data_IF_279912425097
#
_entry.id   IF_279912425097
#
_cell.length_a   1.000
_cell.length_b   1.000
_cell.length_c   1.000
_cell.angle_alpha   90.00
_cell.angle_beta   90.00
_cell.angle_gamma   90.00
#
_symmetry.space_group_name_H-M   'P 1'
#
loop_
_entity.id
_entity.type
_entity.pdbx_description
1 polymer ?
#
# COMPACT_ATOMS: atom_id res chain seq x y z
N UNK A 1 -21.48 -31.89 -75.56
CA UNK A 1 -20.97 -31.07 -75.32
C UNK A 1 -20.85 -31.09 -73.58
N UNK A 2 -20.33 -31.35 -72.62
CA UNK A 2 -20.78 -31.94 -71.41
C UNK A 2 -19.55 -31.46 -70.30
N UNK A 3 -18.09 -31.35 -70.82
CA UNK A 3 -17.46 -31.52 -70.39
C UNK A 3 -16.31 -30.46 -69.70
N UNK A 4 -17.54 -29.29 -70.17
CA UNK A 4 -16.02 -28.10 -68.83
C UNK A 4 -16.70 -27.79 -67.52
N UNK A 5 -17.82 -28.02 -66.79
CA UNK A 5 -18.00 -27.70 -65.49
C UNK A 5 -17.53 -28.05 -64.91
N UNK A 6 -17.41 -30.07 -64.80
CA UNK A 6 -16.85 -30.79 -63.72
C UNK A 6 -15.59 -30.45 -63.48
N UNK A 7 -14.87 -30.17 -64.57
CA UNK A 7 -13.28 -29.95 -64.10
C UNK A 7 -13.15 -28.06 -63.53
N UNK A 8 -13.88 -27.09 -63.72
CA UNK A 8 -13.72 -26.18 -63.35
C UNK A 8 -14.29 -26.04 -61.86
N UNK A 9 -15.54 -27.10 -61.21
CA UNK A 9 -15.51 -27.79 -59.48
C UNK A 9 -14.07 -28.37 -58.80
N UNK A 10 -13.57 -29.40 -60.02
CA UNK A 10 -12.53 -30.74 -59.54
C UNK A 10 -11.11 -29.35 -58.97
N UNK A 11 -11.13 -27.76 -59.68
CA UNK A 11 -10.26 -26.57 -59.77
C UNK A 11 -10.28 -26.60 -58.52
N UNK A 12 -11.96 -25.42 -58.27
CA UNK A 12 -12.03 -25.02 -57.24
C UNK A 12 -11.89 -25.76 -55.60
N UNK A 13 -13.03 -27.08 -55.57
CA UNK A 13 -12.40 -28.02 -54.64
C UNK A 13 -11.09 -28.44 -54.10
N UNK A 14 -10.10 -28.70 -55.11
CA UNK A 14 -8.54 -28.44 -54.76
C UNK A 14 -8.49 -27.12 -54.71
N UNK A 15 -8.02 -26.22 -54.98
CA UNK A 15 -8.27 -24.64 -53.82
C UNK A 15 -9.02 -24.71 -52.64
N UNK A 16 -9.93 -25.11 -52.37
CA UNK A 16 -10.41 -25.22 -51.00
C UNK A 16 -9.61 -25.92 -50.06
N UNK A 17 -9.38 -27.28 -50.34
CA UNK A 17 -8.80 -28.10 -49.98
C UNK A 17 -7.59 -27.37 -49.28
N UNK A 18 -6.29 -26.96 -50.41
CA UNK A 18 -5.43 -26.30 -50.24
C UNK A 18 -5.75 -24.94 -49.28
N UNK A 19 -6.37 -24.15 -49.16
CA UNK A 19 -6.73 -23.00 -47.98
C UNK A 19 -7.12 -23.65 -46.68
N UNK A 20 -7.80 -24.72 -46.57
CA UNK A 20 -8.54 -25.23 -45.63
C UNK A 20 -7.45 -25.82 -44.82
N UNK A 21 -6.57 -26.75 -45.22
CA UNK A 21 -5.27 -27.24 -45.35
C UNK A 21 -3.94 -26.71 -44.69
N UNK A 22 -3.68 -25.15 -44.97
CA UNK A 22 -2.91 -24.20 -44.80
C UNK A 22 -3.56 -23.48 -43.58
N UNK A 23 -4.91 -23.12 -43.27
CA UNK A 23 -5.20 -22.93 -41.95
C UNK A 23 -5.15 -23.55 -40.98
N UNK A 24 -5.08 -25.19 -41.48
CA UNK A 24 -5.64 -26.04 -39.66
C UNK A 24 -4.18 -25.79 -40.00
N UNK A 25 -2.91 -26.08 -40.70
CA UNK A 25 -1.20 -26.39 -39.91
C UNK A 25 -1.35 -25.11 -39.83
N UNK A 26 -1.57 -23.98 -39.80
CA UNK A 26 -1.43 -22.78 -39.08
C UNK A 26 -1.94 -22.52 -37.63
N UNK A 27 -3.09 -22.77 -37.44
CA UNK A 27 -3.72 -23.16 -36.10
C UNK A 27 -2.90 -24.49 -35.62
N UNK A 28 -2.71 -25.63 -36.12
CA UNK A 28 -2.04 -26.70 -35.30
C UNK A 28 -0.66 -25.66 -34.98
N UNK A 29 0.17 -25.05 -35.71
CA UNK A 29 1.83 -24.65 -35.00
C UNK A 29 1.11 -23.80 -33.60
N UNK A 30 -0.09 -22.66 -34.07
CA UNK A 30 -0.03 -22.23 -32.56
C UNK A 30 -0.68 -22.94 -31.61
N UNK A 31 -1.57 -24.13 -31.64
CA UNK A 31 -1.84 -24.97 -30.43
C UNK A 31 -0.50 -25.07 -30.07
N UNK A 32 0.35 -25.76 -31.24
CA UNK A 32 1.24 -26.35 -30.58
C UNK A 32 2.21 -24.96 -29.40
N UNK A 33 2.65 -24.16 -30.19
CA UNK A 33 3.45 -22.85 -29.68
C UNK A 33 2.75 -22.78 -28.13
N UNK A 34 1.68 -22.67 -28.12
CA UNK A 34 0.89 -22.46 -27.08
C UNK A 34 0.87 -23.90 -25.94
N UNK A 35 0.77 -24.82 -26.26
CA UNK A 35 1.22 -25.52 -25.44
C UNK A 35 2.42 -25.82 -24.23
N UNK A 36 3.59 -25.46 -25.79
CA UNK A 36 4.72 -25.13 -25.09
C UNK A 36 4.85 -23.84 -23.82
N UNK A 37 4.24 -23.02 -24.47
CA UNK A 37 4.01 -21.84 -23.24
C UNK A 37 3.31 -22.07 -22.44
N UNK A 38 2.56 -23.17 -22.32
CA UNK A 38 1.62 -23.45 -21.03
C UNK A 38 2.40 -24.76 -20.26
N UNK A 39 2.93 -25.44 -20.66
CA UNK A 39 3.44 -26.60 -20.13
C UNK A 39 5.00 -27.02 -19.71
N UNK A 40 6.18 -26.48 -20.90
CA UNK A 40 7.24 -26.11 -20.70
C UNK A 40 7.29 -24.74 -19.70
N UNK A 41 7.23 -23.74 -19.88
CA UNK A 41 7.74 -22.10 -19.20
C UNK A 41 6.32 -22.04 -18.68
N UNK A 42 5.40 -23.02 -18.12
CA UNK A 42 4.23 -22.81 -17.11
C UNK A 42 4.99 -22.47 -15.58
N UNK A 43 5.71 -22.68 -15.42
CA UNK A 43 6.42 -22.55 -13.90
C UNK A 43 7.54 -21.20 -14.04
N UNK A 44 7.86 -21.06 -15.43
CA UNK A 44 8.29 -19.18 -15.52
C UNK A 44 7.75 -17.88 -15.28
N UNK A 45 6.41 -18.51 -16.07
CA UNK A 45 5.33 -17.24 -16.27
C UNK A 45 4.10 -17.59 -14.86
N UNK A 46 3.76 -18.94 -14.15
CA UNK A 46 3.06 -18.74 -12.93
C UNK A 46 4.06 -18.23 -11.91
N UNK A 47 5.48 -18.22 -11.94
CA UNK A 47 6.37 -17.30 -11.09
C UNK A 47 6.42 -15.88 -11.28
N UNK A 48 6.86 -15.90 -12.24
CA UNK A 48 6.27 -14.21 -12.71
C UNK A 48 5.34 -13.16 -12.55
N UNK A 49 4.65 -14.10 -12.66
CA UNK A 49 2.41 -14.01 -12.17
C UNK A 49 2.31 -13.45 -10.51
N UNK A 50 3.26 -14.66 -10.00
CA UNK A 50 3.83 -14.79 -8.39
C UNK A 50 4.13 -13.40 -8.23
N UNK A 51 5.15 -12.94 -8.62
CA UNK A 51 6.28 -12.17 -8.13
C UNK A 51 5.79 -10.61 -8.18
N UNK A 52 4.21 -10.45 -9.23
CA UNK A 52 3.56 -9.31 -9.35
C UNK A 52 2.34 -9.44 -8.09
N UNK A 53 1.94 -9.96 -7.66
CA UNK A 53 0.89 -10.74 -6.63
C UNK A 53 1.27 -10.67 -5.06
N UNK A 54 2.68 -11.27 -5.06
CA UNK A 54 2.88 -11.75 -3.82
C UNK A 54 4.02 -10.79 -3.16
N UNK A 55 3.64 -9.35 -2.08
CA UNK A 55 4.47 -8.37 -1.82
C UNK A 55 5.26 -8.94 -0.35
N UNK A 56 6.36 -8.39 -0.73
CA UNK A 56 6.85 -8.87 1.06
C UNK A 56 7.14 -7.60 1.82
N UNK A 57 5.65 -7.49 3.36
CA UNK A 57 5.68 -6.63 4.19
C UNK A 57 7.02 -6.82 5.48
N UNK A 58 8.08 -5.79 5.61
CA UNK A 58 8.38 -5.88 7.15
C UNK A 58 7.59 -5.49 7.83
N UNK A 59 7.72 -6.32 8.86
CA UNK A 59 7.46 -6.23 10.88
C UNK A 59 8.51 -5.85 11.34
N UNK A 60 8.44 -4.09 11.55
CA UNK A 60 9.35 -3.68 12.61
C UNK A 60 8.88 -4.17 13.89
N UNK A 61 10.49 -5.09 14.41
CA UNK A 61 10.91 -5.66 15.55
C UNK A 61 10.75 -3.81 16.89
N UNK A 62 10.02 -4.11 17.47
CA UNK A 62 10.29 -3.05 18.72
C UNK A 62 11.57 -3.33 19.17
N UNK A 63 11.85 -2.01 19.46
CA UNK A 63 13.60 -1.54 20.36
C UNK A 63 13.43 -2.48 21.54
N UNK A 64 14.49 -2.95 22.70
CA UNK A 64 14.46 -3.07 24.14
C UNK A 64 14.73 -1.50 24.89
N UNK A 65 13.78 -1.87 25.48
CA UNK A 65 13.51 -0.75 27.18
C UNK A 65 15.09 -0.45 27.45
N UNK A 66 15.17 0.71 28.13
CA UNK A 66 16.10 1.24 28.85
C UNK A 66 15.51 1.54 30.05
N UNK A 67 16.02 0.89 31.53
CA UNK A 67 15.45 1.16 32.75
C UNK A 67 16.12 1.69 33.57
N UNK A 68 16.90 2.06 34.60
CA UNK A 68 17.61 2.47 35.49
C UNK A 68 17.42 1.19 36.56
N UNK A 69 18.15 1.71 37.75
CA UNK A 69 18.37 0.41 38.55
C UNK A 69 17.28 0.47 39.52
N UNK A 70 16.77 1.64 39.74
CA UNK A 70 15.33 1.48 40.17
C UNK A 70 14.14 1.09 39.32
N UNK A 71 14.45 0.36 38.66
CA UNK A 71 13.54 0.01 37.70
C UNK A 71 12.45 1.00 36.65
N UNK A 72 12.87 2.38 36.86
CA UNK A 72 12.11 3.49 36.24
C UNK A 72 12.47 3.76 34.79
N UNK A 73 11.59 4.28 33.61
CA UNK A 73 11.80 3.68 32.65
C UNK A 73 12.36 4.96 32.29
N UNK A 74 13.95 4.78 31.32
CA UNK A 74 14.73 5.92 30.87
C UNK A 74 14.30 5.92 29.58
N UNK A 75 14.09 5.16 28.64
CA UNK A 75 13.47 5.16 26.84
C UNK A 75 13.02 4.02 26.71
N UNK A 76 11.92 4.33 25.97
CA UNK A 76 11.10 2.85 25.18
C UNK A 76 10.62 3.16 24.28
N UNK A 77 9.98 1.88 23.00
CA UNK A 77 8.88 2.82 22.19
C UNK A 77 7.82 3.42 22.62
N UNK A 78 7.37 4.58 22.11
CA UNK A 78 5.89 4.93 22.10
C UNK A 78 5.39 4.29 20.45
N UNK A 79 4.23 3.70 20.36
CA UNK A 79 3.80 3.55 18.90
C UNK A 79 2.57 4.97 18.75
N UNK A 80 3.62 5.70 17.53
CA UNK A 80 2.33 7.05 16.73
C UNK A 80 2.48 6.75 15.43
N UNK A 81 1.37 7.49 15.36
CA UNK A 81 0.53 7.44 13.95
C UNK A 81 1.17 8.63 12.90
N UNK A 82 1.09 8.40 11.60
CA UNK A 82 1.16 9.83 10.71
C UNK A 82 0.26 9.19 10.04
N UNK A 83 -0.66 10.42 9.63
CA UNK A 83 -1.97 10.42 8.36
C UNK A 83 -0.61 10.56 7.33
N UNK A 84 -1.46 9.71 6.34
CA UNK A 84 -0.74 9.95 4.87
C UNK A 84 -2.01 9.97 4.17
N UNK A 85 -1.47 10.49 3.00
CA UNK A 85 -2.65 10.69 1.40
C UNK A 85 -1.91 10.20 0.38
N UNK A 86 -2.75 9.03 -0.01
CA UNK A 86 -2.49 8.76 -1.54
C UNK A 86 -3.11 9.28 -2.79
N UNK A 87 -2.37 10.29 -3.13
CA UNK A 87 -2.67 11.34 -4.44
C UNK A 87 -3.99 10.56 -5.01
N UNK A 88 -3.13 9.31 -5.61
CA UNK A 88 -4.06 8.51 -6.81
C UNK A 88 -5.34 8.32 -6.28
N UNK A 89 -5.61 7.66 -5.04
CA UNK A 89 -6.81 7.65 -4.31
C UNK A 89 -7.73 8.52 -4.24
N UNK A 90 -7.25 9.58 -3.65
CA UNK A 90 -7.85 10.87 -3.57
C UNK A 90 -8.11 11.43 -5.18
N UNK A 91 -7.89 10.62 -6.21
CA UNK A 91 -8.43 11.39 -7.64
C UNK A 91 -9.14 9.84 -8.29
N UNK A 92 -9.84 9.03 -7.22
CA UNK A 92 -10.39 7.90 -7.77
C UNK A 92 -11.78 8.30 -7.61
N UNK A 93 -12.53 8.09 -8.83
CA UNK A 93 -13.89 8.53 -8.80
C UNK A 93 -14.88 7.43 -8.18
N UNK A 94 -14.63 6.95 -7.98
CA UNK A 94 -15.25 5.56 -7.45
C UNK A 94 -15.52 6.23 -5.41
N UNK A 95 -14.44 6.10 -5.36
CA UNK A 95 -14.29 6.95 -3.59
C UNK A 95 -14.72 8.05 -3.28
N UNK A 96 -14.19 9.12 -4.47
CA UNK A 96 -14.83 10.68 -4.27
C UNK A 96 -15.87 10.79 -4.27
N UNK A 97 -16.80 10.23 -5.81
CA UNK A 97 -18.13 9.59 -5.45
C UNK A 97 -18.98 9.64 -4.48
N UNK A 98 -18.23 8.60 -3.38
CA UNK A 98 -19.19 7.89 -2.87
C UNK A 98 -19.21 8.69 -1.47
N UNK A 99 -17.76 9.52 -1.08
CA UNK A 99 -17.50 10.20 0.09
C UNK A 99 -18.73 11.53 -0.11
N UNK A 100 -18.41 12.31 -2.15
CA UNK A 100 -19.28 13.39 -1.87
C UNK A 100 -20.50 13.09 -2.09
N UNK A 101 -21.60 12.03 -2.32
CA UNK A 101 -22.88 11.74 -2.18
C UNK A 101 -23.25 11.30 -0.49
N UNK A 102 -22.20 10.65 0.33
CA UNK A 102 -22.62 10.78 1.60
C UNK A 102 -23.20 12.37 2.15
N UNK A 103 -21.96 13.55 1.37
CA UNK A 103 -22.31 14.81 2.08
C UNK A 103 -23.55 15.51 1.51
N UNK A 104 -23.60 15.49 0.35
CA UNK A 104 -24.75 15.78 -0.42
C UNK A 104 -25.96 14.85 -0.24
N UNK A 105 -26.21 13.92 0.38
CA UNK A 105 -27.25 13.49 0.75
C UNK A 105 -27.79 12.40 -0.58
N UNK A 106 -26.95 12.59 -1.57
CA UNK A 106 -27.00 11.86 -3.31
C UNK A 106 -26.79 11.05 -3.46
N UNK A 107 -27.44 10.36 -4.77
CA UNK A 107 -26.37 8.86 -4.90
C UNK A 107 -24.93 9.31 -5.97
N UNK A 108 -23.90 8.31 -5.54
CA UNK A 108 -22.95 8.39 -6.27
C UNK A 108 -23.31 8.51 -8.04
N UNK A 109 -24.18 8.21 -8.43
CA UNK A 109 -24.16 8.13 -9.86
C UNK A 109 -24.65 9.41 -10.14
N UNK A 110 -25.42 10.36 -9.35
CA UNK A 110 -25.73 11.60 -9.66
C UNK A 110 -24.87 12.52 -9.87
N UNK A 111 -23.83 12.37 -8.75
CA UNK A 111 -22.53 12.85 -8.63
C UNK A 111 -21.99 12.63 -10.14
N UNK A 112 -21.33 11.58 -10.55
CA UNK A 112 -20.69 11.23 -11.81
C UNK A 112 -21.67 12.00 -13.14
N UNK A 113 -22.73 12.12 -13.06
CA UNK A 113 -23.99 12.61 -14.03
C UNK A 113 -24.11 14.08 -13.93
N UNK A 114 -23.79 15.20 -12.75
CA UNK A 114 -23.62 16.25 -12.47
C UNK A 114 -22.32 17.39 -12.73
N UNK A 115 -21.32 16.59 -12.33
CA UNK A 115 -20.12 17.15 -12.36
C UNK A 115 -19.38 16.56 -13.24
N UNK A 116 -18.18 17.64 -13.52
CA UNK A 116 -17.05 17.44 -14.94
C UNK A 116 -15.86 16.48 -13.42
N UNK A 117 -14.81 15.59 -14.10
CA UNK A 117 -13.92 14.55 -13.14
C UNK A 117 -13.18 15.76 -12.15
N UNK A 118 -12.85 16.85 -13.13
CA UNK A 118 -11.98 17.56 -12.16
C UNK A 118 -12.48 18.46 -11.11
N UNK A 119 -13.64 18.97 -11.20
CA UNK A 119 -14.84 19.24 -10.65
C UNK A 119 -15.14 18.71 -9.26
N UNK A 120 -15.28 17.10 -9.38
CA UNK A 120 -15.51 15.89 -8.54
C UNK A 120 -14.19 16.32 -7.68
N UNK A 121 -12.97 16.24 -7.95
CA UNK A 121 -11.73 16.13 -7.21
C UNK A 121 -11.89 17.21 -6.50
N UNK A 122 -11.67 18.69 -7.05
CA UNK A 122 -11.93 19.74 -6.33
C UNK A 122 -12.23 20.02 -5.15
N UNK A 123 -13.45 19.81 -5.27
CA UNK A 123 -14.81 19.39 -4.22
C UNK A 123 -14.26 18.66 -2.99
N UNK A 124 -14.03 17.66 -3.73
CA UNK A 124 -13.77 16.71 -2.51
C UNK A 124 -12.26 16.82 -2.01
N UNK A 125 -11.56 17.43 -2.25
CA UNK A 125 -10.45 17.82 -1.82
C UNK A 125 -10.40 18.82 -0.43
N UNK A 126 -11.70 19.98 -1.25
CA UNK A 126 -12.31 20.99 -0.30
C UNK A 126 -13.15 20.18 0.89
N UNK A 127 -13.67 19.01 0.58
CA UNK A 127 -14.21 18.41 2.15
C UNK A 127 -13.23 18.00 3.12
N UNK A 128 -12.33 17.25 2.21
CA UNK A 128 -11.14 16.52 2.88
C UNK A 128 -10.37 17.78 3.65
N UNK A 129 -10.09 18.82 3.28
CA UNK A 129 -9.44 20.13 4.17
C UNK A 129 -9.87 20.38 4.72
N UNK A 130 -11.60 20.70 5.12
CA UNK A 130 -12.62 20.86 5.78
C UNK A 130 -12.79 20.48 7.05
N UNK A 131 -12.68 18.73 6.66
CA UNK A 131 -12.94 17.91 7.81
C UNK A 131 -11.30 17.67 8.89
N UNK A 132 -10.25 17.95 8.41
CA UNK A 132 -8.78 17.48 8.72
C UNK A 132 -8.37 18.98 9.26
N UNK A 133 -8.23 20.01 9.02
CA UNK A 133 -7.68 21.23 9.03
C UNK A 133 -7.42 21.36 10.42
N UNK A 134 -8.14 20.89 11.18
CA UNK A 134 -8.57 21.20 12.97
C UNK A 134 -7.70 20.29 13.06
N UNK A 135 -8.36 19.06 13.39
CA UNK A 135 -7.32 18.16 14.03
C UNK A 135 -5.87 17.56 13.69
N UNK A 136 -5.45 18.03 12.37
CA UNK A 136 -3.59 18.08 11.76
C UNK A 136 -3.34 19.00 12.47
N UNK A 137 -3.80 20.42 12.67
CA UNK A 137 -3.69 21.70 13.29
C UNK A 137 -2.73 22.64 11.94
N UNK A 138 -3.00 22.43 11.13
CA UNK A 138 -2.66 22.79 9.66
C UNK A 138 -3.22 23.64 8.97
N UNK A 139 -3.24 24.49 8.85
CA UNK A 139 -3.71 26.33 8.47
C UNK A 139 -4.45 25.52 6.45
N UNK A 140 -5.60 25.61 6.76
CA UNK A 140 -6.54 25.61 5.69
C UNK A 140 -5.43 25.39 3.85
N UNK A 141 -5.28 26.65 4.00
CA UNK A 141 -4.33 26.80 2.37
C UNK A 141 -2.99 25.86 2.21
N UNK A 142 -2.22 25.42 3.28
CA UNK A 142 -1.19 24.87 3.26
C UNK A 142 -1.51 22.99 3.12
N UNK A 143 -2.52 22.32 4.19
CA UNK A 143 -3.25 21.51 3.92
C UNK A 143 -3.64 21.61 1.97
N UNK A 144 -4.40 22.04 1.35
CA UNK A 144 -4.61 22.04 -0.08
C UNK A 144 -3.20 22.32 -0.67
N UNK A 145 -2.77 22.95 -0.40
CA UNK A 145 -0.93 23.15 -1.20
C UNK A 145 -0.63 21.60 -1.15
N UNK A 146 -0.29 21.31 0.11
CA UNK A 146 0.36 19.64 0.30
C UNK A 146 -0.75 18.29 -0.79
N UNK A 147 -1.96 18.92 -0.51
CA UNK A 147 -2.65 17.90 -1.66
C UNK A 147 -2.79 17.74 -3.22
N UNK A 148 -2.27 19.15 -3.50
CA UNK A 148 -2.66 19.36 -4.91
C UNK A 148 -0.71 19.13 -5.17
N UNK A 149 -0.19 19.25 -4.54
CA UNK A 149 1.82 19.17 -4.77
C UNK A 149 1.96 18.22 -5.81
N UNK A 150 1.16 16.93 -5.63
CA UNK A 150 1.80 15.40 -6.50
C UNK A 150 0.20 15.16 -7.30
N UNK A 151 0.45 14.47 -8.02
CA UNK A 151 -0.84 13.60 -8.83
C UNK A 151 -0.58 12.35 -8.31
N UNK A 152 0.12 11.69 -7.79
CA UNK A 152 0.46 10.36 -7.42
C UNK A 152 1.50 9.98 -6.91
N UNK A 153 1.82 8.60 -6.36
CA UNK A 153 2.74 8.44 -4.80
C UNK A 153 1.52 9.26 -3.38
N UNK A 154 2.33 9.07 -2.71
CA UNK A 154 2.20 8.87 -0.94
C UNK A 154 2.51 10.54 -0.63
N UNK A 155 1.87 11.09 0.30
CA UNK A 155 1.99 12.71 0.89
C UNK A 155 1.84 12.33 2.72
N UNK A 156 3.24 12.30 3.21
CA UNK A 156 2.69 12.55 4.80
C UNK A 156 1.71 13.94 5.26
N UNK A 157 1.03 13.74 5.38
CA UNK A 157 0.59 15.05 5.97
C UNK A 157 0.59 15.68 7.05
N UNK A 158 0.93 15.06 8.57
CA UNK A 158 1.07 15.38 9.74
C UNK A 158 1.73 13.84 10.24
N UNK A 159 2.32 14.28 11.03
CA UNK A 159 3.02 13.18 12.22
C UNK A 159 2.78 13.53 13.72
N UNK A 160 3.02 11.95 14.36
CA UNK A 160 3.22 11.97 16.19
C UNK A 160 1.76 12.09 16.00
N UNK A 161 0.91 11.21 15.91
CA UNK A 161 -0.54 11.08 16.39
C UNK A 161 -0.30 10.03 17.72
N UNK A 162 -0.57 10.04 18.69
CA UNK A 162 -0.74 9.19 19.81
C UNK A 162 -2.19 8.27 19.43
N UNK A 163 -2.10 6.85 19.73
CA UNK A 163 -3.49 6.18 19.85
C UNK A 163 -4.67 6.63 19.88
N UNK A 164 -5.05 7.36 20.85
CA UNK A 164 -6.55 8.31 21.47
C UNK A 164 -6.77 9.13 20.27
N UNK A 165 -5.74 10.12 19.67
CA UNK A 165 -5.95 11.15 18.50
C UNK A 165 -5.85 10.17 16.99
N UNK A 166 -5.34 9.33 17.02
CA UNK A 166 -5.40 8.14 15.54
C UNK A 166 -6.83 7.60 16.12
N UNK A 167 -7.39 7.29 16.55
CA UNK A 167 -8.88 6.70 16.43
C UNK A 167 -9.79 7.42 16.53
N UNK A 168 -9.64 8.94 16.98
CA UNK A 168 -10.74 10.05 16.72
C UNK A 168 -10.92 10.60 15.47
N UNK A 169 -9.15 10.44 14.77
CA UNK A 169 -9.17 10.49 13.18
C UNK A 169 -9.58 9.84 12.26
N UNK A 170 -9.19 8.16 12.48
CA UNK A 170 -10.00 7.07 11.90
C UNK A 170 -11.39 7.45 11.43
N UNK A 171 -12.10 7.23 12.91
CA UNK A 171 -13.77 7.21 13.13
C UNK A 171 -14.06 8.69 12.34
N UNK A 172 -13.44 10.08 12.20
CA UNK A 172 -14.10 11.03 11.65
C UNK A 172 -14.08 10.63 9.97
N UNK A 173 -13.17 10.13 9.88
CA UNK A 173 -12.88 9.62 8.23
C UNK A 173 -13.74 8.62 7.95
N UNK A 174 -13.66 7.39 8.73
CA UNK A 174 -14.78 6.46 8.33
C UNK A 174 -16.31 7.07 8.21
N UNK A 175 -16.70 7.73 9.06
CA UNK A 175 -18.25 8.66 9.11
C UNK A 175 -17.88 9.56 7.92
N UNK A 176 -16.54 10.88 7.69
CA UNK A 176 -17.20 11.19 6.51
C UNK A 176 -16.97 10.30 4.83
N UNK A 177 -16.63 8.84 5.26
CA UNK A 177 -16.45 8.27 3.59
C UNK A 177 -14.95 8.68 2.93
N UNK A 178 -14.06 9.58 3.72
CA UNK A 178 -12.95 9.98 3.13
C UNK A 178 -11.98 8.38 2.83
N UNK A 179 -11.71 8.55 1.40
CA UNK A 179 -11.19 7.74 1.28
C UNK A 179 -9.79 8.19 0.66
N UNK A 180 -8.18 7.46 0.36
CA UNK A 180 -7.35 7.59 -0.10
C UNK A 180 -6.10 8.61 0.87
N UNK A 181 -6.93 8.77 2.44
CA UNK A 181 -6.34 8.78 3.63
C UNK A 181 -6.49 7.62 4.68
N UNK A 182 -5.40 7.84 5.59
CA UNK A 182 -5.09 6.46 5.67
C UNK A 182 -3.91 7.07 7.27
N UNK A 183 -4.04 6.15 8.15
CA UNK A 183 -2.85 6.27 9.38
C UNK A 183 -2.11 5.22 9.17
N UNK A 184 -0.57 5.59 9.00
CA UNK A 184 0.56 4.48 9.10
C UNK A 184 1.16 4.83 10.60
N UNK A 185 1.24 3.22 11.25
CA UNK A 185 1.55 3.24 12.41
C UNK A 185 3.07 3.40 12.02
N UNK A 186 3.77 4.01 13.20
CA UNK A 186 5.21 3.80 13.16
C UNK A 186 5.12 3.71 14.97
N UNK A 187 6.87 4.15 15.04
CA UNK A 187 7.64 3.89 16.76
C UNK A 187 8.04 5.03 16.67
N UNK A 188 8.37 5.62 17.49
CA UNK A 188 9.47 7.27 17.98
C UNK A 188 9.84 6.27 19.51
N UNK A 189 11.29 6.40 19.91
CA UNK A 189 11.37 6.52 20.82
C UNK A 189 11.24 7.63 21.46
N UNK A 190 10.96 7.33 23.19
CA UNK A 190 10.44 8.35 24.11
C UNK A 190 11.49 8.20 25.07
N UNK A 191 11.92 9.50 25.69
CA UNK A 191 12.83 9.84 26.83
C UNK A 191 11.98 10.34 27.84
N UNK A 192 10.98 9.58 28.97
CA UNK A 192 10.32 10.05 30.13
C UNK A 192 11.20 10.80 31.20
N UNK A 193 12.91 10.42 31.61
CA UNK A 193 13.98 10.76 32.51
C UNK A 193 13.60 12.52 32.60
N UNK A 194 13.12 13.27 34.40
CA UNK A 194 13.12 14.46 34.38
C UNK A 194 14.75 14.43 34.44
N UNK A 195 15.77 14.06 34.89
CA UNK A 195 16.82 14.07 35.43
C UNK A 195 18.24 14.56 34.08
N UNK A 196 17.94 14.80 32.79
CA UNK A 196 18.20 15.33 31.63
C UNK A 196 19.17 14.38 31.82
N UNK A 197 19.23 13.05 31.64
CA UNK A 197 20.24 11.96 31.13
C UNK A 197 20.38 11.68 29.42
N UNK A 198 19.76 13.05 28.74
CA UNK A 198 19.82 12.69 27.32
C UNK A 198 21.09 12.61 26.83
N UNK A 199 22.76 13.04 27.56
CA UNK A 199 24.00 12.50 26.92
C UNK A 199 24.44 11.62 27.20
N UNK A 200 23.89 10.82 28.48
CA UNK A 200 24.19 9.59 28.88
C UNK A 200 23.32 8.39 27.97
N UNK A 201 22.24 8.50 27.82
CA UNK A 201 21.20 7.40 27.21
C UNK A 201 21.50 7.82 25.76
N UNK A 202 21.54 8.79 25.51
CA UNK A 202 21.83 9.17 23.84
C UNK A 202 20.71 9.45 23.25
N UNK A 203 20.80 9.55 21.89
CA UNK A 203 19.45 9.48 21.01
C UNK A 203 19.65 8.64 19.64
N UNK A 204 18.23 8.34 19.43
CA UNK A 204 17.86 7.22 17.73
C UNK A 204 17.65 8.06 16.56
N UNK A 205 18.45 7.79 15.43
CA UNK A 205 17.75 8.43 14.34
C UNK A 205 16.53 8.07 13.74
N UNK A 206 16.29 8.82 12.68
CA UNK A 206 14.58 8.54 11.89
C UNK A 206 14.63 7.32 11.59
N UNK A 207 15.93 6.59 11.11
CA UNK A 207 15.70 4.90 10.71
C UNK A 207 15.82 3.90 12.34
N UNK A 208 15.86 4.71 13.39
CA UNK A 208 16.04 3.93 14.64
C UNK A 208 17.15 2.93 15.19
N UNK A 209 18.61 4.27 14.92
CA UNK A 209 19.92 3.44 14.94
C UNK A 209 19.98 4.46 16.05
N UNK A 210 20.48 3.81 16.99
CA UNK A 210 21.19 4.81 18.18
C UNK A 210 23.01 5.34 18.05
N UNK A 211 22.34 6.33 17.89
CA UNK A 211 23.77 7.59 17.67
C UNK A 211 24.70 7.68 18.60
N UNK A 212 24.46 7.80 20.24
CA UNK A 212 24.86 8.37 21.04
C UNK A 212 24.62 7.48 22.70
N UNK A 213 25.48 7.82 23.31
CA UNK A 213 25.19 7.10 25.22
C UNK A 213 25.29 5.74 24.39
N UNK A 214 24.33 5.14 25.40
CA UNK A 214 23.54 3.90 26.25
C UNK A 214 23.12 3.33 24.58
N UNK A 215 22.60 4.22 23.55
CA UNK A 215 21.49 3.77 22.60
C UNK A 215 22.21 3.61 21.46
N UNK A 216 23.53 3.70 21.54
CA UNK A 216 24.77 3.65 20.54
C UNK A 216 25.15 1.79 20.99
N UNK A 217 26.00 2.36 22.37
CA UNK A 217 26.63 1.01 22.55
C UNK A 217 25.70 0.13 22.68
N UNK A 218 24.32 -0.01 22.93
CA UNK A 218 23.83 -1.25 22.44
C UNK A 218 22.71 -1.75 21.67
N UNK A 219 23.41 -1.10 20.43
CA UNK A 219 22.26 -0.55 19.53
C UNK A 219 22.00 -2.03 19.27
N UNK A 220 23.09 -2.66 19.15
CA UNK A 220 22.77 -4.22 18.25
C UNK A 220 21.84 -5.53 19.21
N UNK A 221 21.79 -4.95 20.67
CA UNK A 221 21.27 -5.96 21.55
C UNK A 221 19.81 -5.45 21.53
N UNK A 222 19.81 -4.07 21.83
CA UNK A 222 18.64 -3.23 21.85
C UNK A 222 17.09 -3.34 20.29
N UNK A 223 17.72 -3.42 19.25
CA UNK A 223 17.43 -3.08 17.75
C UNK A 223 16.25 -4.45 17.64
N UNK A 224 16.75 -5.47 17.71
CA UNK A 224 15.83 -6.83 17.75
C UNK A 224 15.97 -7.37 16.56
N UNK A 225 15.07 -8.08 15.55
CA UNK A 225 15.51 -8.77 14.34
C UNK A 225 14.17 -8.11 13.39
N UNK A 226 13.82 -7.47 12.87
CA UNK A 226 12.67 -7.11 11.98
C UNK A 226 12.29 -8.89 11.51
N UNK A 227 11.00 -9.18 11.59
CA UNK A 227 10.08 -9.80 10.65
C UNK A 227 9.82 -9.27 9.77
N UNK A 228 8.94 -10.53 8.39
CA UNK A 228 8.87 -10.40 7.28
C UNK A 228 7.71 -11.18 7.45
N UNK A 229 6.41 -10.92 6.72
CA UNK A 229 5.43 -11.84 6.31
C UNK A 229 5.32 -11.83 4.12
N UNK A 230 4.87 -12.57 3.98
CA UNK A 230 4.14 -12.27 2.19
C UNK A 230 2.58 -11.94 1.99
N UNK A 231 2.74 -10.90 1.94
CA UNK A 231 1.16 -10.63 1.86
C UNK A 231 0.58 -10.64 -0.05
N UNK A 232 -0.86 -11.41 -0.10
CA UNK A 232 -1.19 -11.54 -1.68
C UNK A 232 -2.20 -10.12 -1.66
N UNK A 233 -2.54 -9.23 -2.45
CA UNK A 233 -3.31 -8.66 -2.75
C UNK A 233 -4.56 -8.45 -3.86
N UNK A 234 -5.24 -8.63 -3.82
CA UNK A 234 -6.46 -9.08 -4.58
C UNK A 234 -6.32 -7.54 -5.67
N UNK A 235 -7.15 -7.75 -6.97
CA UNK A 235 -7.44 -6.46 -7.47
C UNK A 235 -8.08 -5.29 -6.86
N UNK A 236 -8.29 -6.02 -5.79
CA UNK A 236 -9.18 -4.40 -4.91
C UNK A 236 -8.19 -4.09 -3.84
N UNK A 237 -7.07 -4.43 -4.03
CA UNK A 237 -5.91 -4.04 -3.15
C UNK A 237 -6.17 -4.80 -1.44
N UNK A 238 -7.54 -6.10 -1.67
CA UNK A 238 -7.64 -6.40 -0.35
C UNK A 238 -6.61 -7.40 0.32
N UNK A 239 -6.16 -7.89 1.10
CA UNK A 239 -5.42 -8.72 1.59
C UNK A 239 -6.00 -10.40 1.04
N UNK A 240 -5.56 -11.70 0.55
CA UNK A 240 -6.20 -12.34 0.70
C UNK A 240 -5.62 -13.47 1.84
N UNK A 241 -6.27 -13.75 2.62
CA UNK A 241 -5.67 -14.22 3.99
C UNK A 241 -5.48 -15.69 3.71
N UNK A 242 -5.55 -16.16 3.00
CA UNK A 242 -5.64 -17.98 2.51
C UNK A 242 -4.01 -18.28 2.00
N UNK A 243 -3.29 -17.31 1.47
CA UNK A 243 -1.65 -17.50 1.75
C UNK A 243 -0.60 -17.45 2.87
N UNK A 244 -0.57 -18.27 3.38
CA UNK A 244 0.82 -18.17 4.63
C UNK A 244 1.56 -19.13 3.74
N UNK A 245 2.25 -17.89 3.12
CA UNK A 245 3.67 -17.84 2.63
C UNK A 245 4.94 -18.05 3.70
N UNK A 246 6.15 -18.38 4.08
CA UNK A 246 7.11 -17.67 4.97
C UNK A 246 6.86 -16.95 5.38
N UNK A 247 6.21 -16.59 6.71
CA UNK A 247 6.39 -15.58 7.54
C UNK A 247 7.57 -16.04 8.61
N UNK A 248 8.28 -14.44 9.10
CA UNK A 248 9.05 -14.32 10.05
C UNK A 248 8.74 -13.90 11.28
N UNK A 249 8.47 -14.06 12.37
CA UNK A 249 7.43 -13.41 13.36
C UNK A 249 8.92 -12.39 13.84
N UNK A 250 8.42 -11.06 13.76
CA UNK A 250 9.85 -9.92 14.79
C UNK A 250 10.34 -10.46 15.70
N UNK A 251 11.31 -10.75 16.22
CA UNK A 251 11.97 -10.38 17.23
C UNK A 251 12.35 -9.16 18.53
N UNK A 252 11.47 -8.89 19.57
CA UNK A 252 12.21 -7.44 20.07
C UNK A 252 13.57 -7.80 20.84
N UNK A 253 13.84 -6.54 20.54
CA UNK A 253 15.18 -6.80 20.67
C UNK A 253 15.25 -6.55 22.74
N UNK A 254 16.48 -6.76 23.12
CA UNK A 254 16.60 -6.92 24.49
C UNK A 254 16.43 -5.59 25.41
N UNK A 255 15.94 -5.95 26.45
CA UNK A 255 16.28 -4.53 27.69
C UNK A 255 17.10 -4.43 28.48
N UNK A 256 17.62 -3.36 28.44
CA UNK A 256 18.74 -2.74 28.93
C UNK A 256 19.00 -2.06 30.90
N UNK A 257 19.55 -2.54 31.32
CA UNK A 257 18.74 -2.31 32.88
C UNK A 257 20.39 -1.39 33.34
N UNK A 258 20.61 -0.11 33.39
CA UNK A 258 21.40 0.91 34.07
C UNK A 258 21.76 0.23 35.33
N UNK A 259 22.73 0.82 36.49
CA UNK A 259 23.06 0.14 37.22
C UNK A 259 23.10 1.59 38.27
#
# INVERSE_FOLDING_TARGET
MERPLAQLEQGMKRRLIVVCALMACGLSVLSARLVWLQVVEHESYAAEAARHYTYREELPASRGVIVDRGGDLLARNQTIYSIVADCQHLRDFGITCGALGKLEGVSPRTIKQAYEPEEITDKYLGLVVEKLYRQLRIPVGELRRKLESKKTGEIVLAKEFEEDDAQELQKLMDESRIGGIYLRRGERRYYPSPLNLTHVIGYVDKEGVGKEGVEKVFDEEMRGEAGYRYIERDRRNREIHAFRGDEKEPRSGNGIRLT
#
